data_IF_674145824246
#
_entry.id   IF_674145824246
#
_cell.length_a   1.000
_cell.length_b   1.000
_cell.length_c   1.000
_cell.angle_alpha   90.00
_cell.angle_beta   90.00
_cell.angle_gamma   90.00
#
_symmetry.space_group_name_H-M   'P 1'
#
loop_
_entity.id
_entity.type
_entity.pdbx_description
1 polymer ?
#
# COMPACT_ATOMS: atom_id res chain seq x y z
N UNK A 1 -7.51 5.10 -14.00
CA UNK A 1 -7.04 4.15 -13.02
C UNK A 1 -7.63 3.09 -12.28
N UNK A 2 -7.53 2.11 -12.96
CA UNK A 2 -8.26 0.61 -11.71
C UNK A 2 -6.82 0.88 -10.85
N UNK A 3 -7.38 1.52 -9.42
CA UNK A 3 -7.05 0.96 -8.01
C UNK A 3 -7.71 -0.60 -7.75
N UNK A 4 -6.26 -1.66 -7.78
CA UNK A 4 -6.85 -2.97 -6.93
C UNK A 4 -7.52 -2.79 -5.87
N UNK A 5 -8.83 -3.61 -6.22
CA UNK A 5 -9.73 -3.51 -4.23
C UNK A 5 -9.46 -4.56 -3.35
N UNK A 6 -7.95 -5.42 -3.62
CA UNK A 6 -7.37 -5.71 -2.82
C UNK A 6 -6.65 -4.75 -1.86
N UNK A 7 -7.22 -4.75 -0.61
CA UNK A 7 -6.38 -4.01 0.41
C UNK A 7 -5.02 -4.81 0.40
N UNK A 8 -3.94 -3.56 0.44
CA UNK A 8 -2.25 -3.97 0.39
C UNK A 8 -1.90 -3.06 1.65
N UNK A 9 -1.40 -3.79 2.47
CA UNK A 9 -0.49 -3.30 3.51
C UNK A 9 0.93 -3.18 3.66
N UNK A 10 1.48 -1.67 4.36
CA UNK A 10 2.23 -1.72 4.47
C UNK A 10 3.00 -1.48 6.05
N UNK A 11 4.17 -1.65 6.57
CA UNK A 11 4.48 -1.14 7.94
C UNK A 11 3.65 -0.28 8.84
N UNK A 12 3.35 0.69 7.85
CA UNK A 12 2.97 1.84 7.98
C UNK A 12 1.07 2.05 7.93
N UNK A 13 0.46 0.66 7.72
CA UNK A 13 -0.72 0.61 7.45
C UNK A 13 -1.32 0.26 6.40
N UNK A 14 -2.45 1.06 5.41
CA UNK A 14 -2.90 0.70 4.41
C UNK A 14 -2.35 1.18 2.98
N UNK A 15 -1.93 0.66 1.69
CA UNK A 15 -1.62 0.97 1.08
C UNK A 15 -1.85 1.03 -0.37
N UNK A 16 -1.57 1.43 -1.45
CA UNK A 16 -1.70 1.43 -2.90
C UNK A 16 -1.09 0.69 -3.82
N UNK A 17 -1.40 0.01 -4.55
CA UNK A 17 -0.42 -1.06 -5.63
C UNK A 17 -1.02 -0.55 -7.01
N UNK A 18 0.13 0.30 -7.54
CA UNK A 18 0.31 0.75 -8.34
C UNK A 18 1.46 0.20 -9.90
N UNK A 19 0.99 0.00 -10.76
CA UNK A 19 1.72 -0.52 -11.85
C UNK A 19 2.76 0.45 -12.47
N UNK A 20 2.72 1.55 -12.30
CA UNK A 20 3.80 3.04 -12.99
C UNK A 20 3.71 3.84 -11.77
N UNK A 21 4.73 4.51 -10.99
CA UNK A 21 5.15 5.50 -10.55
C UNK A 21 6.01 6.56 -11.07
N UNK A 22 6.45 7.40 -11.12
CA UNK A 22 7.13 9.05 -11.64
C UNK A 22 7.70 9.86 -10.43
N UNK A 23 8.80 10.50 -10.81
CA UNK A 23 8.66 11.17 -9.29
C UNK A 23 9.59 10.69 -7.83
N UNK A 24 10.34 8.77 -8.54
CA UNK A 24 10.83 8.57 -7.47
C UNK A 24 12.24 8.19 -7.04
N UNK A 25 12.75 8.38 -6.68
CA UNK A 25 14.17 7.58 -6.71
C UNK A 25 14.48 6.09 -6.23
N UNK A 26 14.77 5.21 -6.75
CA UNK A 26 15.28 3.64 -6.09
C UNK A 26 16.58 3.68 -5.28
N UNK A 27 15.83 3.38 -3.95
CA UNK A 27 17.24 2.41 -2.75
C UNK A 27 17.61 1.21 -3.25
N UNK A 28 18.48 0.61 -2.37
CA UNK A 28 19.26 -0.59 -2.55
C UNK A 28 18.10 -1.73 -2.49
N UNK A 29 18.37 -2.72 -3.41
CA UNK A 29 17.90 -4.08 -3.20
C UNK A 29 17.85 -4.89 -2.03
N UNK A 30 17.09 -5.08 -1.51
CA UNK A 30 16.64 -5.63 0.18
C UNK A 30 15.79 -6.99 -0.36
N UNK A 31 16.19 -7.99 0.67
CA UNK A 31 15.22 -9.23 0.90
C UNK A 31 14.52 -9.00 1.97
N UNK A 32 13.43 -9.27 1.77
CA UNK A 32 12.41 -8.52 2.85
C UNK A 32 11.42 -9.55 2.70
N UNK A 33 11.02 -10.33 4.03
CA UNK A 33 10.11 -11.58 4.17
C UNK A 33 8.93 -10.66 4.47
N UNK A 34 7.89 -11.61 3.93
CA UNK A 34 6.44 -10.88 3.27
C UNK A 34 5.35 -11.91 4.12
N UNK A 35 4.09 -11.77 3.85
CA UNK A 35 3.16 -12.85 4.28
C UNK A 35 2.93 -14.11 2.93
N UNK A 36 3.52 -13.50 1.54
CA UNK A 36 3.58 -13.93 0.39
C UNK A 36 4.67 -14.90 0.46
N UNK A 37 5.63 -14.96 1.50
CA UNK A 37 7.54 -15.08 1.22
C UNK A 37 8.40 -14.38 0.66
N UNK A 38 9.40 -14.77 0.96
CA UNK A 38 10.89 -14.17 0.65
C UNK A 38 10.47 -13.23 -1.01
N UNK A 39 11.02 -11.75 -0.50
CA UNK A 39 10.99 -10.81 -2.16
C UNK A 39 12.01 -10.31 -1.80
N UNK A 40 12.65 -9.98 -3.13
CA UNK A 40 13.18 -8.61 -3.38
C UNK A 40 12.78 -7.21 -3.67
N UNK A 41 13.04 -6.40 -2.92
CA UNK A 41 12.44 -5.23 -2.89
C UNK A 41 13.32 -3.94 -2.99
N UNK A 42 12.87 -2.97 -3.62
CA UNK A 42 13.27 -1.45 -3.45
C UNK A 42 12.92 -0.67 -2.76
N UNK A 43 13.37 -0.13 -1.84
CA UNK A 43 12.37 1.18 -1.04
C UNK A 43 12.70 2.28 -2.31
N UNK A 44 11.52 3.19 -2.50
CA UNK A 44 11.37 4.33 -3.01
C UNK A 44 10.84 5.67 -2.28
N UNK A 45 11.78 6.55 -3.02
CA UNK A 45 11.85 7.73 -1.94
C UNK A 45 11.55 9.21 -2.93
N UNK A 46 10.53 10.17 -2.66
CA UNK A 46 10.25 11.23 -3.05
C UNK A 46 11.28 11.65 -3.74
N UNK A 47 11.69 11.80 -5.48
CA UNK A 47 12.91 12.96 -5.48
C UNK A 47 12.48 14.04 -5.26
N UNK A 48 11.83 15.19 -4.43
CA UNK A 48 11.67 16.67 -4.13
C UNK A 48 11.97 16.56 -2.82
N UNK A 49 11.86 15.20 -1.69
CA UNK A 49 11.76 15.87 -0.79
C UNK A 49 12.78 14.59 0.31
N UNK A 50 12.95 13.52 -0.30
CA UNK A 50 13.42 12.46 0.34
C UNK A 50 12.71 11.06 1.09
N UNK A 51 11.54 11.62 1.31
CA UNK A 51 11.03 10.92 2.04
C UNK A 51 10.25 9.47 1.46
N UNK A 52 10.64 8.79 2.22
CA UNK A 52 10.37 7.36 1.87
C UNK A 52 8.51 7.28 1.40
N UNK A 53 8.36 6.75 0.59
CA UNK A 53 7.07 6.57 0.31
C UNK A 53 6.57 5.05 0.20
N UNK A 54 7.22 4.48 -0.23
CA UNK A 54 6.91 3.43 -0.30
C UNK A 54 7.91 2.14 -0.93
N UNK A 55 7.72 1.22 -1.50
CA UNK A 55 8.84 0.36 -2.13
C UNK A 55 7.99 -0.80 -3.35
N UNK A 56 8.75 -1.04 -4.58
CA UNK A 56 8.28 -1.91 -5.76
C UNK A 56 9.07 -3.59 -5.32
N UNK A 57 8.43 -4.30 -5.99
CA UNK A 57 8.35 -5.69 -5.85
C UNK A 57 9.61 -5.64 -7.16
N UNK A 58 11.17 -5.84 -7.24
CA UNK A 58 12.44 -5.98 -8.04
C UNK A 58 12.68 -7.47 -8.05
N UNK A 59 11.95 -8.34 -7.70
CA UNK A 59 11.71 -9.75 -8.28
C UNK A 59 11.06 -10.55 -7.01
N UNK A 60 10.10 -10.89 -7.73
CA UNK A 60 9.03 -12.44 -6.82
C UNK A 60 9.57 -13.50 -6.93
N UNK A 61 10.14 -14.30 -6.23
CA UNK A 61 10.75 -16.03 -6.24
C UNK A 61 9.92 -16.92 -6.54
N UNK A 62 8.29 -16.83 -6.25
CA UNK A 62 7.21 -17.88 -6.01
C UNK A 62 6.71 -17.89 -7.68
N UNK A 63 6.19 -17.94 -8.85
CA UNK A 63 5.67 -18.39 -10.03
C UNK A 63 4.24 -17.26 -9.94
N UNK A 64 3.42 -17.80 -8.64
CA UNK A 64 2.34 -16.76 -8.65
C UNK A 64 2.18 -15.73 -8.10
N UNK A 65 3.55 -15.50 -8.24
CA UNK A 65 3.57 -13.72 -7.68
C UNK A 65 4.13 -12.60 -8.58
N UNK A 66 4.79 -13.73 -9.82
CA UNK A 66 5.36 -12.81 -10.43
C UNK A 66 4.62 -12.06 -11.39
N UNK A 67 3.40 -11.60 -11.49
CA UNK A 67 2.37 -10.60 -11.68
C UNK A 67 2.56 -9.32 -10.60
N UNK A 68 3.35 -9.43 -9.59
CA UNK A 68 3.53 -8.41 -8.94
C UNK A 68 4.75 -7.69 -9.15
N UNK A 69 5.95 -8.20 -9.79
CA UNK A 69 7.05 -8.19 -10.12
C UNK A 69 6.68 -6.32 -10.78
N UNK A 70 7.53 -5.37 -10.64
CA UNK A 70 7.21 -3.78 -10.86
C UNK A 70 6.27 -3.06 -10.91
N UNK A 71 5.92 -3.90 -9.96
CA UNK A 71 4.15 -3.29 -8.82
C UNK A 71 5.02 -2.75 -7.98
N UNK A 72 4.33 -1.58 -7.85
CA UNK A 72 4.80 -0.26 -6.86
C UNK A 72 3.71 -0.32 -5.18
N UNK A 73 4.33 -0.30 -4.26
CA UNK A 73 3.52 -0.52 -3.04
C UNK A 73 3.87 0.73 -2.46
N UNK A 74 2.32 1.98 -2.58
CA UNK A 74 2.68 3.26 -1.72
C UNK A 74 1.96 3.47 -0.61
N UNK A 75 2.24 4.05 1.03
CA UNK A 75 1.57 4.07 1.58
C UNK A 75 0.53 4.88 1.85
N UNK A 76 -0.64 4.81 2.19
CA UNK A 76 -1.59 5.72 2.08
C UNK A 76 -1.09 6.78 2.94
N UNK A 77 -0.38 6.83 3.95
CA UNK A 77 -0.30 8.00 4.80
C UNK A 77 0.52 9.06 3.92
N UNK A 78 1.28 8.30 3.24
CA UNK A 78 2.70 9.03 2.71
C UNK A 78 1.81 10.00 1.25
N UNK A 79 0.92 9.78 0.95
CA UNK A 79 -0.15 10.30 -0.60
C UNK A 79 -1.09 10.91 -0.16
N UNK A 80 -1.80 11.92 -0.87
CA UNK A 80 -2.88 11.96 -1.29
C UNK A 80 -4.03 11.12 -2.00
N UNK A 81 -5.06 10.62 -1.78
CA UNK A 81 -6.12 10.23 -2.72
C UNK A 81 -5.86 10.99 -3.77
N UNK A 82 -7.14 10.18 -5.22
CA UNK A 82 -7.01 10.89 -6.28
C UNK A 82 -7.97 12.58 -6.27
N UNK A 83 -8.67 12.83 -5.45
CA UNK A 83 -9.52 13.75 -5.06
C UNK A 83 -8.49 14.96 -4.60
N UNK A 84 -7.02 14.80 -4.23
CA UNK A 84 -6.47 15.35 -3.27
C UNK A 84 -6.36 15.45 -1.64
N UNK A 85 -7.13 14.51 -1.14
CA UNK A 85 -7.52 14.09 0.73
C UNK A 85 -6.02 13.70 0.96
N UNK A 86 -5.99 14.35 2.41
CA UNK A 86 -4.83 13.55 2.94
C UNK A 86 -5.84 12.27 3.85
N UNK A 87 -4.47 11.42 3.73
CA UNK A 87 -5.13 9.87 4.54
C UNK A 87 -5.58 10.15 6.09
N UNK A 88 -7.06 10.04 5.82
CA UNK A 88 -7.43 9.80 7.47
C UNK A 88 -7.58 8.50 7.71
N UNK A 89 -6.45 8.19 9.08
CA UNK A 89 -6.72 6.33 9.15
C UNK A 89 -8.10 6.74 10.20
N UNK A 90 -8.99 5.85 10.05
CA UNK A 90 -10.55 5.99 10.77
C UNK A 90 -10.85 6.43 11.76
N UNK A 91 -11.00 7.46 11.80
CA UNK A 91 -11.69 8.89 12.75
C UNK A 91 -10.65 8.36 14.42
N UNK A 92 -10.11 9.52 14.80
CA UNK A 92 -10.26 9.52 16.08
C UNK A 92 -11.29 9.98 16.37
N UNK A 93 -12.09 9.51 17.21
CA UNK A 93 -13.49 9.86 18.28
C UNK A 93 -13.15 11.31 18.53
N UNK A 94 -13.69 11.81 18.66
CA UNK A 94 -13.45 12.94 19.62
C UNK A 94 -13.58 13.05 20.84
N UNK A 95 -12.96 12.11 21.61
CA UNK A 95 -12.93 11.99 22.73
C UNK A 95 -11.65 11.03 23.05
N UNK A 96 -10.36 11.67 22.93
CA UNK A 96 -9.28 11.37 23.65
C UNK A 96 -8.60 10.16 24.02
N UNK A 97 -8.49 9.20 23.81
CA UNK A 97 -7.71 8.12 23.93
C UNK A 97 -7.13 7.41 22.87
N UNK A 98 -6.00 7.55 22.75
CA UNK A 98 -4.75 6.83 21.87
C UNK A 98 -5.12 5.14 21.48
N UNK A 99 -5.09 4.75 20.24
CA UNK A 99 -5.61 3.25 20.09
C UNK A 99 -4.34 2.79 20.16
N UNK A 100 -4.02 1.76 20.83
CA UNK A 100 -2.73 0.67 21.01
C UNK A 100 -2.83 -0.21 20.24
N UNK A 101 -1.48 -0.77 19.73
CA UNK A 101 -1.00 -1.35 18.53
C UNK A 101 -1.34 -2.66 18.53
N UNK A 102 -2.49 -3.25 17.46
CA UNK A 102 -2.91 -4.56 17.56
C UNK A 102 -4.53 -4.89 16.82
N UNK A 103 -4.89 -3.98 16.79
CA UNK A 103 -6.86 -4.13 16.27
C UNK A 103 -6.05 -4.39 14.48
N UNK A 104 -7.00 -6.16 14.29
CA UNK A 104 -7.48 -6.32 13.41
C UNK A 104 -8.41 -5.72 13.20
N UNK A 105 -8.61 -5.29 11.50
CA UNK A 105 -9.41 -4.02 10.63
C UNK A 105 -10.47 -5.72 10.13
N UNK A 106 -11.60 -4.89 10.20
CA UNK A 106 -12.51 -6.04 9.82
C UNK A 106 -13.32 -5.66 8.36
N UNK A 107 -13.32 -6.79 7.44
CA UNK A 107 -13.31 -6.81 5.92
C UNK A 107 -14.36 -5.59 5.86
N UNK A 108 -14.09 -4.33 4.94
CA UNK A 108 -15.11 -3.44 4.73
C UNK A 108 -16.27 -4.83 3.58
N UNK A 109 -17.48 -4.90 3.76
CA UNK A 109 -18.33 -6.13 2.83
C UNK A 109 -18.45 -5.04 1.73
N UNK A 110 -18.20 -6.50 0.56
CA UNK A 110 -18.78 -5.58 -1.11
C UNK A 110 -19.81 -5.00 -1.37
N UNK A 111 -20.02 -4.30 -1.79
CA UNK A 111 -21.39 -3.79 -2.56
C UNK A 111 -22.18 -4.88 -3.22
N UNK A 112 -23.22 -5.72 -2.99
CA UNK A 112 -23.70 -6.58 -3.50
C UNK A 112 -24.46 -5.85 -5.40
N UNK A 113 -24.11 -6.47 -6.32
CA UNK A 113 -24.65 -6.11 -7.47
C UNK A 113 -25.87 -6.71 -7.84
N UNK A 114 -26.92 -5.46 -7.37
CA UNK A 114 -28.29 -6.13 -7.45
C UNK A 114 -28.66 -6.41 -8.99
N UNK A 115 -29.35 -7.93 -8.89
CA UNK A 115 -29.96 -8.34 -9.75
C UNK A 115 -31.18 -7.61 -10.24
N UNK A 116 -31.22 -7.05 -11.44
CA UNK A 116 -32.28 -6.88 -12.40
C UNK A 116 -32.24 -7.25 -13.56
N UNK A 117 -33.15 -8.15 -13.81
CA UNK A 117 -34.60 -8.48 -14.19
C UNK A 117 -34.98 -7.93 -15.68
#
# INVERSE_FOLDING_TARGET
>A
MPVSLLSFYSVNGRAYLFYDVVNVTNGQREHRQMVTGWNTVVDIYCVRCGSLLGWEYATAYEKSQKDKERNFVLERCKVLDPDGHPYVPNQVVHNGQEPEIGQEYEDDEEPEIGQEG
#
